data_IF_758036716757
#
_entry.id   IF_758036716757
#
_cell.length_a   1.000
_cell.length_b   1.000
_cell.length_c   1.000
_cell.angle_alpha   90.00
_cell.angle_beta   90.00
_cell.angle_gamma   90.00
#
_symmetry.space_group_name_H-M   'P 1'
#
loop_
_entity.id
_entity.type
_entity.pdbx_description
1 polymer ?
#
# COMPACT_ATOMS: atom_id res chain seq x y z
N UNK A 1 3.57 32.59 15.68
CA UNK A 1 3.23 32.24 14.60
C UNK A 1 2.86 30.89 14.11
N UNK A 2 1.53 32.03 13.26
CA UNK A 2 0.69 30.95 12.10
C UNK A 2 1.98 29.65 11.23
N UNK A 3 1.89 28.60 11.84
CA UNK A 3 3.02 28.01 10.51
C UNK A 3 1.18 27.09 9.69
N UNK A 4 1.10 27.24 9.25
CA UNK A 4 0.38 26.82 8.46
C UNK A 4 0.93 26.00 7.84
N UNK A 5 1.19 24.65 8.01
CA UNK A 5 2.34 23.82 7.76
C UNK A 5 1.64 23.65 6.00
N UNK A 6 2.43 23.82 5.12
CA UNK A 6 2.38 23.88 3.82
C UNK A 6 2.21 22.48 3.23
N UNK A 7 1.11 21.87 3.11
CA UNK A 7 0.67 20.88 2.44
C UNK A 7 1.64 20.51 1.62
N UNK A 8 2.27 19.38 1.53
CA UNK A 8 3.05 18.86 0.23
C UNK A 8 2.13 17.87 -0.29
N UNK A 9 1.43 18.34 -1.60
CA UNK A 9 1.22 17.84 -2.74
C UNK A 9 1.64 16.92 -3.65
N UNK A 10 3.03 16.68 -3.48
CA UNK A 10 4.07 15.41 -4.48
C UNK A 10 3.21 14.50 -3.87
N UNK A 11 3.19 14.52 -2.30
CA UNK A 11 2.90 12.96 -1.58
C UNK A 11 1.53 12.37 -1.71
N UNK A 12 0.66 13.45 -1.79
CA UNK A 12 -1.00 13.09 -2.33
C UNK A 12 -1.19 12.77 -3.95
N UNK A 13 0.16 13.31 -4.75
CA UNK A 13 -0.17 12.85 -5.84
C UNK A 13 0.07 11.86 -6.32
N UNK A 14 1.75 11.38 -5.99
CA UNK A 14 2.37 9.98 -5.72
C UNK A 14 1.71 9.03 -5.52
N UNK A 15 1.13 8.94 -3.93
CA UNK A 15 0.04 8.07 -3.76
C UNK A 15 -1.07 7.86 -4.64
N UNK A 16 -1.62 9.00 -5.18
CA UNK A 16 -2.61 8.85 -6.56
C UNK A 16 -2.31 7.75 -7.61
N UNK A 17 -1.15 8.30 -8.02
CA UNK A 17 -0.92 7.34 -9.55
C UNK A 17 -0.50 6.01 -8.75
N UNK A 18 0.41 5.97 -7.67
CA UNK A 18 0.83 4.62 -7.57
C UNK A 18 -0.48 3.40 -7.29
N UNK A 19 -1.71 4.28 -6.69
CA UNK A 19 -3.03 3.88 -6.64
C UNK A 19 -3.44 3.04 -8.10
N UNK A 20 -3.61 4.35 -8.73
CA UNK A 20 -3.82 4.06 -10.18
C UNK A 20 -3.18 2.57 -11.25
N UNK A 21 -1.93 3.04 -10.51
CA UNK A 21 -0.80 1.88 -11.43
C UNK A 21 -1.68 0.35 -10.44
N UNK A 22 -1.32 0.26 -9.60
CA UNK A 22 -1.64 -0.75 -8.78
C UNK A 22 -3.04 -1.24 -9.44
N UNK A 23 -3.87 -0.84 -9.23
CA UNK A 23 -5.16 -1.33 -9.92
C UNK A 23 -5.39 -1.79 -11.64
N UNK A 24 -4.41 -0.81 -12.10
CA UNK A 24 -3.95 -1.33 -13.27
C UNK A 24 -3.10 -2.54 -13.53
N UNK A 25 -2.16 -2.75 -12.63
CA UNK A 25 -0.87 -3.80 -12.70
C UNK A 25 -1.67 -4.69 -11.76
N UNK A 26 -2.75 -5.15 -10.96
CA UNK A 26 -3.82 -6.30 -10.86
C UNK A 26 -4.54 -6.62 -11.51
N UNK A 27 -4.75 -5.58 -12.74
CA UNK A 27 -6.10 -6.43 -13.44
C UNK A 27 -5.29 -7.03 -14.42
N UNK A 28 -4.02 -7.17 -14.65
CA UNK A 28 -3.22 -7.79 -15.87
C UNK A 28 -3.11 -9.11 -15.77
N UNK A 29 -3.52 -10.14 -15.24
CA UNK A 29 -4.07 -11.14 -14.81
C UNK A 29 -5.40 -11.49 -15.68
N UNK A 30 -5.85 -11.06 -15.79
CA UNK A 30 -7.32 -10.94 -16.47
C UNK A 30 -7.01 -11.13 -18.24
N UNK A 31 -5.78 -10.75 -18.54
CA UNK A 31 -5.13 -10.09 -20.01
C UNK A 31 -4.42 -11.77 -20.55
N UNK A 32 -4.04 -11.72 -21.91
CA UNK A 32 -3.47 -12.91 -22.31
C UNK A 32 -2.42 -12.03 -23.17
N UNK A 33 -1.43 -12.48 -23.83
CA UNK A 33 -0.41 -11.49 -24.45
C UNK A 33 0.06 -10.26 -24.24
N UNK A 34 -0.10 -10.22 -22.25
CA UNK A 34 0.87 -9.10 -22.23
C UNK A 34 2.31 -9.29 -22.14
N UNK A 35 3.00 -7.98 -22.65
CA UNK A 35 4.50 -7.88 -22.51
C UNK A 35 5.39 -8.47 -21.18
N UNK A 36 6.29 -9.07 -20.96
CA UNK A 36 6.64 -9.59 -19.87
C UNK A 36 7.45 -8.11 -19.11
N UNK A 37 7.41 -6.96 -19.48
CA UNK A 37 8.15 -6.62 -18.94
C UNK A 37 7.04 -5.35 -18.09
N UNK A 38 5.76 -5.48 -18.41
CA UNK A 38 4.73 -5.13 -17.70
C UNK A 38 4.23 -6.23 -16.14
N UNK A 39 4.67 -7.70 -16.60
CA UNK A 39 4.09 -8.47 -15.52
C UNK A 39 4.88 -8.66 -14.25
N UNK A 40 4.19 -9.47 -13.29
CA UNK A 40 5.38 -9.84 -12.14
C UNK A 40 6.18 -11.17 -12.48
N UNK A 41 7.35 -10.38 -12.19
CA UNK A 41 8.92 -11.95 -12.15
C UNK A 41 8.54 -12.90 -11.42
N UNK A 42 8.90 -14.20 -11.48
CA UNK A 42 8.68 -15.18 -10.85
C UNK A 42 9.89 -14.87 -9.91
N UNK A 43 9.48 -16.17 -9.02
CA UNK A 43 10.40 -15.65 -7.65
C UNK A 43 11.75 -16.10 -8.13
N UNK A 44 12.26 -17.30 -9.09
CA UNK A 44 13.20 -17.79 -9.21
C UNK A 44 13.87 -16.74 -10.61
N UNK A 45 13.34 -16.10 -11.19
CA UNK A 45 13.54 -14.70 -11.95
C UNK A 45 14.51 -13.74 -11.63
N UNK A 46 15.98 -13.68 -12.26
CA UNK A 46 16.79 -12.48 -12.03
C UNK A 46 15.83 -10.91 -13.04
N UNK A 47 15.12 -10.67 -12.57
CA UNK A 47 14.28 -9.64 -13.82
C UNK A 47 12.95 -8.91 -12.79
N UNK A 48 13.03 -7.32 -12.99
CA UNK A 48 12.29 -6.33 -12.92
C UNK A 48 11.12 -6.48 -13.54
N UNK A 49 9.65 -6.17 -13.54
CA UNK A 49 8.89 -6.24 -14.08
C UNK A 49 8.49 -4.57 -13.83
N UNK A 50 7.61 -4.14 -14.54
CA UNK A 50 6.99 -2.72 -14.09
C UNK A 50 5.70 -3.35 -12.73
N UNK A 51 5.27 -4.22 -12.54
CA UNK A 51 4.38 -4.54 -11.82
C UNK A 51 4.60 -4.96 -10.25
N UNK A 52 6.31 -4.83 -10.10
CA UNK A 52 6.79 -5.33 -9.15
C UNK A 52 7.59 -4.24 -8.60
N UNK A 53 7.75 -2.73 -9.15
CA UNK A 53 8.06 -1.64 -8.74
C UNK A 53 6.72 -0.74 -7.90
N UNK A 54 5.44 -1.35 -8.15
CA UNK A 54 4.11 -0.20 -7.93
C UNK A 54 3.79 -0.66 -6.33
N UNK A 55 4.50 -1.77 -5.58
CA UNK A 55 3.85 -2.06 -4.12
C UNK A 55 4.78 -1.62 -3.28
N UNK A 56 6.32 -1.39 -3.60
CA UNK A 56 7.60 -0.86 -2.51
C UNK A 56 7.34 0.68 -2.66
N UNK A 57 6.36 1.35 -4.04
CA UNK A 57 6.53 2.46 -4.07
C UNK A 57 5.40 2.74 -2.79
N UNK A 58 4.52 2.24 -3.01
CA UNK A 58 3.16 2.28 -1.33
C UNK A 58 4.27 2.24 -0.97
N UNK A 59 4.50 1.69 0.05
CA UNK A 59 5.61 1.65 1.01
C UNK A 59 6.42 2.69 1.94
N UNK A 60 6.92 3.16 0.27
CA UNK A 60 8.21 4.01 0.17
C UNK A 60 6.74 5.52 0.82
N UNK A 61 6.23 5.57 -0.06
CA UNK A 61 5.00 6.15 0.45
C UNK A 61 4.19 6.45 1.84
N UNK A 62 4.24 5.46 2.35
CA UNK A 62 3.93 5.30 3.56
C UNK A 62 4.99 5.62 4.56
N UNK A 63 6.00 5.26 4.78
CA UNK A 63 6.69 6.13 5.05
C UNK A 63 6.81 7.62 5.27
N UNK A 64 6.94 7.74 3.63
CA UNK A 64 6.92 9.36 3.57
C UNK A 64 5.73 10.10 4.73
N UNK A 65 4.48 9.07 4.80
CA UNK A 65 3.47 9.85 5.60
C UNK A 65 3.18 9.91 7.32
N UNK A 66 4.46 8.39 7.64
CA UNK A 66 4.37 8.66 9.10
C UNK A 66 4.82 10.23 9.77
N UNK A 67 6.00 10.83 9.13
CA UNK A 67 6.53 12.08 10.00
C UNK A 67 4.93 12.96 10.57
N UNK A 68 4.22 13.01 9.11
CA UNK A 68 3.17 13.73 8.98
C UNK A 68 2.37 14.02 9.69
N UNK A 69 1.84 12.13 10.29
CA UNK A 69 0.76 11.64 10.63
C UNK A 69 0.98 11.83 12.46
N UNK A 70 2.18 11.49 12.74
CA UNK A 70 2.09 11.90 13.99
C UNK A 70 2.50 12.93 14.66
N UNK A 71 3.18 14.04 13.93
CA UNK A 71 3.20 15.02 13.86
C UNK A 71 2.07 16.21 13.92
N UNK A 72 0.87 15.11 13.39
CA UNK A 72 -0.58 16.33 13.63
C UNK A 72 -0.93 15.23 15.07
N UNK A 73 -0.94 14.21 15.10
CA UNK A 73 -1.52 14.04 16.95
C UNK A 73 -0.96 14.54 17.53
N UNK A 74 0.29 14.79 17.75
CA UNK A 74 1.30 15.69 18.73
C UNK A 74 0.96 16.80 18.71
N UNK A 75 0.45 17.58 17.32
CA UNK A 75 0.11 18.97 17.32
C UNK A 75 -1.84 19.05 18.06
N UNK A 76 -2.35 18.10 17.85
CA UNK A 76 -3.70 17.95 18.97
C UNK A 76 -3.24 17.75 20.02
N UNK A 77 -2.36 17.45 20.66
CA UNK A 77 -2.18 16.75 22.07
C UNK A 77 -2.18 15.60 22.48
N UNK A 78 -1.85 14.46 21.54
CA UNK A 78 -2.15 13.06 21.99
C UNK A 78 -1.04 12.79 23.21
N UNK A 79 -0.99 11.84 23.54
CA UNK A 79 0.14 11.34 24.38
C UNK A 79 0.50 10.35 23.89
N UNK A 80 2.04 9.87 23.69
CA UNK A 80 2.20 8.96 23.21
C UNK A 80 1.41 7.78 23.22
N UNK A 81 1.29 7.11 24.54
CA UNK A 81 0.34 6.06 24.34
C UNK A 81 -0.91 5.82 23.43
N UNK A 82 -1.59 7.50 23.53
CA UNK A 82 -2.80 7.52 22.57
C UNK A 82 -2.26 7.11 20.79
N UNK A 83 -0.76 7.63 20.89
CA UNK A 83 0.26 7.82 19.40
C UNK A 83 -0.10 6.01 18.91
N UNK A 84 0.37 5.45 20.08
CA UNK A 84 0.69 4.17 20.03
C UNK A 84 -0.41 3.17 19.90
N UNK A 85 -1.43 3.61 20.62
CA UNK A 85 -2.95 2.67 20.24
C UNK A 85 -3.44 2.97 19.11
N UNK A 86 -3.43 4.00 18.40
CA UNK A 86 -3.80 4.47 17.24
C UNK A 86 -2.93 3.45 16.12
N UNK A 87 -2.07 4.01 16.34
CA UNK A 87 -0.67 2.55 15.26
C UNK A 87 -1.35 1.47 15.43
N UNK A 88 -1.43 0.98 16.66
CA UNK A 88 -1.76 -0.62 16.66
C UNK A 88 -3.01 -0.55 16.07
N UNK A 89 -4.14 0.03 16.57
CA UNK A 89 -5.90 0.04 15.46
C UNK A 89 -5.21 -0.09 14.36
N UNK A 90 -4.55 0.75 13.84
CA UNK A 90 -4.57 0.60 12.26
C UNK A 90 -3.69 -0.26 11.72
N UNK A 91 -2.65 -0.75 12.42
CA UNK A 91 -2.15 -1.76 12.18
C UNK A 91 -3.14 -3.41 11.79
N UNK A 92 -3.52 -3.43 12.96
CA UNK A 92 -4.17 -4.45 13.56
C UNK A 92 -5.85 -4.67 12.25
N UNK A 93 -6.41 -3.32 11.99
CA UNK A 93 -7.35 -3.63 10.41
C UNK A 93 -6.63 -4.05 9.54
N UNK A 94 -5.40 -3.24 8.99
CA UNK A 94 -4.73 -3.89 7.88
C UNK A 94 -4.35 -5.09 7.77
N UNK A 95 -3.83 -5.77 9.05
CA UNK A 95 -3.30 -7.21 9.34
C UNK A 95 -4.41 -8.05 9.12
N UNK A 96 -5.88 -7.76 9.73
CA UNK A 96 -7.41 -8.34 9.69
C UNK A 96 -7.50 -8.24 8.08
N UNK A 97 -7.62 -7.13 7.37
CA UNK A 97 -7.74 -7.01 5.64
C UNK A 97 -7.12 -7.80 5.12
N UNK A 98 -5.50 -7.72 4.97
CA UNK A 98 -4.86 -8.85 4.30
C UNK A 98 -4.91 -10.13 4.67
N UNK A 99 -5.34 -10.86 6.17
CA UNK A 99 -5.56 -12.03 6.80
C UNK A 99 -6.74 -12.76 5.76
N UNK A 100 -7.68 -11.69 5.74
CA UNK A 100 -8.79 -12.44 4.88
C UNK A 100 -8.68 -12.36 3.49
N UNK A 101 -8.17 -11.30 2.67
CA UNK A 101 -7.42 -11.71 1.56
C UNK A 101 -7.24 -12.16 0.54
N UNK A 102 -5.77 -12.84 1.62
CA UNK A 102 -4.65 -13.49 1.04
C UNK A 102 -5.28 -14.93 1.04
N UNK A 103 -6.32 -15.24 1.80
CA UNK A 103 -7.22 -16.95 1.61
C UNK A 103 -8.24 -16.91 0.45
N UNK A 104 -8.51 -15.58 -0.18
CA UNK A 104 -9.35 -15.95 -1.28
C UNK A 104 -9.05 -17.19 -2.22
N UNK A 105 -7.80 -17.11 -2.62
CA UNK A 105 -7.29 -18.31 -2.92
C UNK A 105 -7.19 -19.26 -2.94
N UNK A 106 -7.32 -19.44 -1.51
CA UNK A 106 -7.01 -21.11 -1.20
C UNK A 106 -8.59 -21.52 -0.33
N UNK A 107 -9.89 -20.71 -0.88
CA UNK A 107 -11.37 -21.23 -0.72
C UNK A 107 -11.49 -22.48 -1.64
N UNK A 108 -11.69 -23.73 -0.80
CA UNK A 108 -12.53 -25.17 -1.26
C UNK A 108 -13.99 -24.17 -1.35
N UNK A 109 -14.99 -24.54 -2.63
CA UNK A 109 -16.22 -23.94 -2.68
C UNK A 109 -17.18 -24.27 -2.20
N UNK A 110 -16.37 -26.32 -2.15
CA UNK A 110 -17.31 -27.38 -2.21
C UNK A 110 -17.29 -27.61 -0.38
N UNK A 111 -16.26 -27.70 0.04
CA UNK A 111 -16.05 -27.71 1.38
C UNK A 111 -16.77 -26.41 2.24
N UNK A 112 -16.74 -24.93 1.75
CA UNK A 112 -17.10 -23.80 2.92
C UNK A 112 -18.65 -24.31 2.55
N UNK A 113 -19.12 -24.62 1.62
CA UNK A 113 -20.67 -24.20 0.92
C UNK A 113 -20.75 -22.49 0.23
N UNK A 114 -19.91 -22.00 -0.34
CA UNK A 114 -20.45 -20.52 -0.52
C UNK A 114 -19.35 -20.90 -1.53
N UNK A 115 -19.70 -19.38 -2.75
CA UNK A 115 -18.62 -19.67 -3.78
C UNK A 115 -17.59 -18.40 -3.34
N UNK A 116 -16.81 -18.66 -4.30
CA UNK A 116 -15.59 -17.20 -4.02
C UNK A 116 -15.65 -16.12 -4.02
N UNK A 117 -16.91 -15.68 -5.17
CA UNK A 117 -17.51 -14.33 -5.17
C UNK A 117 -18.29 -14.17 -3.82
N UNK A 118 -19.04 -15.00 -3.58
CA UNK A 118 -20.31 -14.77 -2.33
C UNK A 118 -19.31 -14.03 -1.10
N UNK A 119 -18.10 -15.20 -0.64
CA UNK A 119 -16.78 -14.46 0.33
C UNK A 119 -16.89 -13.53 0.38
N UNK A 120 -15.83 -13.01 -0.96
CA UNK A 120 -15.57 -11.39 -1.57
C UNK A 120 -16.20 -10.49 -1.30
N UNK A 121 -17.64 -10.68 -1.89
CA UNK A 121 -18.86 -9.45 -1.46
C UNK A 121 -18.84 -9.37 0.36
N UNK A 122 -19.29 -10.84 0.83
CA UNK A 122 -19.58 -10.53 2.48
C UNK A 122 -18.20 -10.09 2.96
N UNK A 123 -17.03 -10.54 2.66
CA UNK A 123 -15.55 -9.50 3.22
C UNK A 123 -15.40 -8.35 2.83
N UNK A 124 -15.33 -7.91 1.97
CA UNK A 124 -15.65 -6.44 1.94
C UNK A 124 -17.12 -5.77 2.50
N UNK A 125 -18.21 -6.30 2.53
CA UNK A 125 -19.31 -5.90 2.88
C UNK A 125 -18.53 -6.07 4.83
N UNK A 126 -18.18 -6.61 5.52
CA UNK A 126 -17.55 -6.43 6.53
C UNK A 126 -16.64 -5.69 6.70
N UNK A 127 -15.80 -5.18 6.38
CA UNK A 127 -14.94 -4.59 6.28
C UNK A 127 -15.29 -2.96 6.08
N UNK A 128 -16.02 -2.30 5.19
CA UNK A 128 -17.13 -1.64 4.97
C UNK A 128 -17.69 -1.15 6.47
N UNK A 129 -18.46 -2.15 6.99
CA UNK A 129 -19.47 -1.72 8.38
C UNK A 129 -18.88 -1.71 9.39
N UNK A 130 -17.67 -2.10 9.77
CA UNK A 130 -16.47 -2.09 10.21
C UNK A 130 -15.98 -0.37 10.43
N UNK A 131 -15.26 -0.37 9.17
CA UNK A 131 -14.25 1.08 8.93
C UNK A 131 -14.42 1.76 8.19
N UNK A 132 -15.91 1.91 7.99
CA UNK A 132 -16.33 3.54 7.07
C UNK A 132 -16.63 4.72 8.46
N UNK A 133 -16.34 5.79 7.57
CA UNK A 133 -16.19 7.15 8.56
C UNK A 133 -18.12 7.09 8.82
N UNK A 134 -18.54 7.02 9.67
CA UNK A 134 -19.62 7.45 10.40
C UNK A 134 -19.84 8.52 10.93
N UNK A 135 -20.92 9.66 10.38
CA UNK A 135 -21.10 10.37 11.38
C UNK A 135 -21.38 10.43 12.70
N UNK A 136 -20.39 11.85 13.93
CA UNK A 136 -20.79 11.57 15.12
C UNK A 136 -22.13 11.84 14.94
N UNK A 137 -22.99 11.28 16.18
CA UNK A 137 -24.42 11.80 16.50
C UNK A 137 -24.27 10.82 17.92
N UNK A 138 -25.31 11.81 18.93
CA UNK A 138 -25.62 11.50 19.95
C UNK A 138 -27.05 10.96 20.31
N UNK A 139 -27.75 10.57 19.31
CA UNK A 139 -29.09 10.53 19.17
C UNK A 139 -28.95 8.57 19.09
N UNK A 140 -30.13 8.31 18.48
CA UNK A 140 -30.08 6.73 18.25
C UNK A 140 -29.21 5.70 17.47
N UNK A 141 -29.04 7.16 16.25
CA UNK A 141 -28.18 6.73 15.17
C UNK A 141 -26.78 6.43 15.46
N UNK A 142 -25.97 6.76 17.07
CA UNK A 142 -25.36 6.25 17.30
C UNK A 142 -24.98 4.68 17.29
N UNK A 143 -26.19 4.08 18.28
CA UNK A 143 -26.34 2.66 18.22
C UNK A 143 -26.47 1.77 16.93
N UNK A 144 -27.25 2.80 15.99
CA UNK A 144 -27.00 2.11 15.17
C UNK A 144 -25.83 1.80 14.24
N UNK A 145 -24.75 2.73 14.64
CA UNK A 145 -23.28 2.78 13.53
C UNK A 145 -23.05 1.26 14.58
N UNK A 146 -22.51 1.36 16.12
CA UNK A 146 -22.39 0.52 16.32
C UNK A 146 -22.83 -0.65 16.28
N UNK A 147 -24.10 -0.98 16.04
CA UNK A 147 -24.78 -2.24 16.04
C UNK A 147 -24.04 -2.34 14.69
N UNK A 148 -24.47 -1.59 13.37
CA UNK A 148 -23.23 -2.04 12.23
C UNK A 148 -22.16 -2.01 12.06
N UNK A 149 -21.22 -1.58 13.23
CA UNK A 149 -19.78 -2.25 13.65
C UNK A 149 -19.93 -3.58 13.91
N UNK A 150 -20.67 -4.27 15.24
CA UNK A 150 -20.76 -5.49 15.27
C UNK A 150 -21.47 -6.64 14.66
N UNK A 151 -22.33 -6.07 13.97
CA UNK A 151 -22.54 -7.20 12.25
C UNK A 151 -21.18 -7.38 11.49
N UNK A 152 -20.74 -6.43 11.15
CA UNK A 152 -19.50 -6.68 9.98
C UNK A 152 -18.43 -7.28 11.13
N UNK A 153 -18.06 -6.99 12.13
CA UNK A 153 -17.38 -7.81 13.04
C UNK A 153 -18.19 -9.93 13.06
N UNK A 154 -19.41 -9.90 13.21
CA UNK A 154 -19.88 -10.48 13.16
C UNK A 154 -19.73 -11.74 11.90
N UNK A 155 -19.95 -11.25 10.79
CA UNK A 155 -19.68 -11.44 9.33
C UNK A 155 -18.36 -11.91 9.01
N UNK A 156 -17.48 -11.26 9.52
CA UNK A 156 -16.19 -11.61 9.23
C UNK A 156 -15.73 -12.64 10.31
N UNK A 157 -16.31 -13.24 11.27
CA UNK A 157 -16.42 -14.26 12.30
C UNK A 157 -17.01 -14.93 11.41
N UNK A 158 -17.78 -15.07 11.04
CA UNK A 158 -18.72 -16.50 10.39
C UNK A 158 -18.13 -16.80 9.30
N UNK A 159 -17.48 -15.42 8.27
CA UNK A 159 -16.38 -16.51 7.44
C UNK A 159 -15.61 -16.93 7.80
N UNK A 160 -14.84 -16.54 8.68
CA UNK A 160 -13.34 -17.52 9.31
C UNK A 160 -14.32 -18.86 9.82
N UNK A 161 -15.17 -19.10 10.26
CA UNK A 161 -15.50 -20.06 10.79
C UNK A 161 -15.20 -21.26 10.09
N UNK A 162 -16.71 -21.01 8.57
CA UNK A 162 -17.11 -21.63 7.72
C UNK A 162 -16.08 -21.57 6.82
N UNK A 163 -14.82 -20.90 6.37
CA UNK A 163 -13.57 -21.14 5.98
C UNK A 163 -13.45 -22.27 5.50
N UNK A 164 -13.41 -23.21 4.70
CA UNK A 164 -12.41 -24.54 4.29
C UNK A 164 -11.43 -23.98 3.43
N UNK A 165 -10.10 -23.92 3.25
CA UNK A 165 -9.29 -24.15 2.04
C UNK A 165 -8.18 -25.46 2.06
N UNK A 166 -7.50 -25.16 1.22
CA UNK A 166 -6.70 -26.36 0.62
C UNK A 166 -7.73 -27.05 -0.59
N UNK A 167 -7.18 -28.00 -1.36
CA UNK A 167 -7.63 -29.12 -2.10
C UNK A 167 -8.74 -30.26 -1.61
N UNK A 168 -8.03 -30.71 -0.04
CA UNK A 168 -9.65 -31.21 0.35
C UNK A 168 -10.17 -30.53 1.43
N UNK A 169 -10.32 -29.52 1.47
CA UNK A 169 -11.12 -28.21 2.46
C UNK A 169 -11.15 -28.53 3.89
N UNK A 170 -9.32 -29.45 4.00
CA UNK A 170 -9.20 -29.81 5.35
C UNK A 170 -9.15 -28.57 6.16
N UNK A 171 -7.98 -27.31 5.11
CA UNK A 171 -7.28 -26.34 5.58
C UNK A 171 -8.25 -25.24 6.74
N UNK A 172 -7.64 -24.56 7.37
CA UNK A 172 -8.10 -23.24 8.06
C UNK A 172 -7.47 -22.37 7.28
N UNK A 173 -8.54 -21.14 8.00
CA UNK A 173 -7.48 -19.74 6.98
C UNK A 173 -6.00 -19.56 7.77
N UNK A 174 -5.36 -18.69 7.05
CA UNK A 174 -3.55 -18.90 8.03
C UNK A 174 -3.16 -17.81 7.14
N UNK A 175 -2.35 -16.79 7.83
CA UNK A 175 -1.64 -16.21 7.44
C UNK A 175 -0.46 -15.56 6.57
N UNK A 176 -0.65 -17.12 6.28
CA UNK A 176 0.58 -17.17 4.58
C UNK A 176 1.56 -16.23 4.61
N UNK A 177 1.31 -15.49 3.48
CA UNK A 177 2.71 -14.02 3.19
C UNK A 177 1.68 -12.60 3.82
N UNK A 178 0.52 -13.08 4.31
CA UNK A 178 -0.11 -11.70 4.97
C UNK A 178 -1.09 -10.52 3.77
N UNK A 179 -0.29 -10.80 2.70
CA UNK A 179 -1.33 -10.20 1.72
C UNK A 179 -0.88 -8.95 1.70
N UNK A 180 -1.08 -7.69 0.39
CA UNK A 180 -0.47 -6.38 0.42
C UNK A 180 -0.60 -5.39 2.01
N UNK A 181 -2.22 -5.69 1.99
CA UNK A 181 -2.47 -4.98 3.17
C UNK A 181 -1.90 -5.12 4.39
N UNK A 182 -1.90 -6.52 4.92
CA UNK A 182 -1.25 -7.04 5.83
C UNK A 182 0.54 -6.50 6.29
N UNK A 183 1.37 -6.81 5.02
CA UNK A 183 2.53 -6.39 4.88
C UNK A 183 2.46 -5.12 4.85
N UNK A 184 1.62 -3.89 4.34
CA UNK A 184 1.37 -2.52 5.13
C UNK A 184 1.43 -2.55 6.47
N UNK A 185 0.14 -3.56 7.00
CA UNK A 185 0.53 -3.51 8.44
C UNK A 185 1.08 -3.93 8.94
N UNK A 186 2.01 -4.36 8.62
CA UNK A 186 3.29 -5.04 9.73
C UNK A 186 4.65 -3.65 9.70
N UNK A 187 4.69 -3.25 8.23
CA UNK A 187 5.39 -2.15 8.26
C UNK A 187 5.22 -0.83 8.63
N UNK A 188 4.14 -0.20 8.84
CA UNK A 188 3.51 0.32 9.73
C UNK A 188 3.89 0.51 11.04
N UNK A 189 3.12 -0.99 11.26
CA UNK A 189 3.26 -1.52 13.25
C UNK A 189 4.66 -1.18 13.54
N UNK A 190 5.87 -1.90 12.99
CA UNK A 190 7.43 -1.28 12.87
C UNK A 190 7.48 0.00 13.10
N UNK A 191 7.29 0.93 11.86
CA UNK A 191 8.22 1.84 11.43
C UNK A 191 7.99 2.99 12.53
N UNK A 192 6.30 3.17 12.58
CA UNK A 192 5.65 3.94 13.11
C UNK A 192 6.17 4.47 14.42
N UNK A 193 6.25 3.76 15.53
CA UNK A 193 6.85 3.31 16.45
C UNK A 193 8.36 3.76 16.58
N UNK A 194 8.97 3.58 16.05
CA UNK A 194 9.96 3.69 16.03
C UNK A 194 10.40 5.48 15.57
N UNK A 195 10.03 5.43 14.94
CA UNK A 195 9.52 7.33 14.02
C UNK A 195 9.52 8.17 14.91
N UNK A 196 8.08 7.81 16.21
CA UNK A 196 7.33 8.28 17.11
C UNK A 196 8.77 8.41 18.03
N UNK A 197 9.78 7.45 18.39
CA UNK A 197 10.69 7.59 19.46
C UNK A 197 12.10 8.55 19.15
N UNK A 198 12.53 8.18 17.82
CA UNK A 198 13.33 8.49 17.14
C UNK A 198 13.23 9.95 16.51
N UNK A 199 12.50 10.29 16.25
CA UNK A 199 12.36 11.73 15.42
C UNK A 199 12.97 12.64 16.02
N UNK A 200 13.41 13.07 16.65
CA UNK A 200 14.46 14.30 17.17
C UNK A 200 15.71 13.87 16.74
N UNK A 201 16.23 12.63 15.81
CA UNK A 201 17.70 12.46 15.27
C UNK A 201 17.51 11.78 14.18
N UNK A 202 17.65 12.82 13.15
CA UNK A 202 17.42 12.22 11.37
C UNK A 202 18.66 11.60 11.65
N UNK A 203 19.78 11.64 12.53
CA UNK A 203 20.79 9.92 12.01
C UNK A 203 20.10 8.96 12.84
N UNK A 204 19.64 8.92 14.07
CA UNK A 204 19.29 7.53 14.43
C UNK A 204 18.40 7.22 13.20
N UNK A 205 17.45 7.76 12.61
CA UNK A 205 16.26 7.34 11.74
C UNK A 205 16.90 6.71 10.67
N UNK A 206 18.15 7.29 10.49
CA UNK A 206 19.20 6.69 8.94
C UNK A 206 19.40 5.68 9.17
N UNK A 207 19.50 5.30 10.77
CA UNK A 207 20.59 4.30 11.30
C UNK A 207 19.73 2.78 11.06
N UNK A 208 18.43 3.38 11.48
CA UNK A 208 17.37 2.12 11.26
C UNK A 208 17.40 2.19 10.42
N UNK A 209 17.33 2.72 8.74
CA UNK A 209 17.09 2.27 7.15
C UNK A 209 18.24 1.73 7.35
N UNK A 210 19.67 1.63 7.46
CA UNK A 210 20.58 0.84 7.56
C UNK A 210 20.52 -0.31 8.02
N UNK A 211 20.03 -0.02 9.69
CA UNK A 211 19.87 -1.89 10.05
C UNK A 211 18.93 -2.62 9.31
N UNK A 212 17.75 -2.02 9.01
CA UNK A 212 16.92 -3.06 8.25
C UNK A 212 17.55 -3.48 6.81
N UNK A 213 18.41 -2.89 5.82
CA UNK A 213 19.14 -3.27 5.01
C UNK A 213 19.76 -4.41 5.37
N UNK A 214 20.55 -4.12 6.46
CA UNK A 214 21.87 -5.47 6.54
C UNK A 214 20.66 -6.50 7.24
N UNK A 215 20.10 -6.27 7.95
CA UNK A 215 19.09 -7.27 8.43
C UNK A 215 18.58 -8.16 7.25
N UNK A 216 17.40 -7.49 6.06
CA UNK A 216 17.63 -8.04 5.04
C UNK A 216 18.58 -8.82 4.30
N UNK A 217 20.04 -8.00 4.31
CA UNK A 217 20.65 -8.98 3.35
C UNK A 217 21.50 -9.59 4.12
N UNK A 218 21.20 -9.82 5.51
CA UNK A 218 21.61 -10.86 6.35
C UNK A 218 20.84 -12.00 6.38
N UNK A 219 19.50 -11.75 6.14
CA UNK A 219 18.58 -12.93 6.10
C UNK A 219 18.91 -13.91 4.65
N UNK A 220 18.90 -12.55 4.03
CA UNK A 220 19.42 -13.67 2.39
C UNK A 220 20.75 -13.97 2.08
N UNK A 221 21.79 -13.75 2.75
CA UNK A 221 23.10 -14.62 2.74
C UNK A 221 23.23 -15.77 3.91
N UNK A 222 21.63 -15.53 4.47
CA UNK A 222 21.61 -17.38 5.54
C UNK A 222 22.29 -16.63 6.61
N UNK A 223 23.13 -15.60 6.90
CA UNK A 223 24.20 -15.51 8.20
C UNK A 223 22.92 -15.09 9.65
N UNK A 224 21.72 -14.61 9.16
CA UNK A 224 20.86 -14.73 10.15
C UNK A 224 19.22 -14.40 9.76
N UNK A 225 18.04 -15.53 9.92
CA UNK A 225 16.94 -15.27 9.90
C UNK A 225 16.11 -14.29 10.62
N UNK A 226 15.32 -13.77 10.21
CA UNK A 226 14.79 -12.75 11.01
C UNK A 226 13.27 -13.09 11.27
N UNK A 227 12.35 -12.84 12.15
CA UNK A 227 11.01 -13.51 12.18
C UNK A 227 10.01 -12.35 11.38
N UNK A 228 10.83 -11.16 11.01
CA UNK A 228 9.96 -9.96 10.51
C UNK A 228 9.55 -10.08 8.46
N UNK A 229 8.16 -10.12 8.58
CA UNK A 229 8.06 -10.36 6.93
C UNK A 229 9.09 -9.52 5.64
N UNK A 230 9.69 -10.34 5.14
CA UNK A 230 10.36 -9.79 3.78
C UNK A 230 11.90 -9.46 4.40
N UNK A 231 12.36 -10.26 5.67
CA UNK A 231 13.65 -10.09 6.46
C UNK A 231 14.05 -8.69 6.46
N UNK A 232 12.91 -7.27 6.58
CA UNK A 232 13.70 -5.79 6.85
C UNK A 232 13.35 -5.14 5.64
N UNK A 233 12.92 -6.17 4.20
CA UNK A 233 12.77 -4.95 3.68
C UNK A 233 11.75 -3.82 3.25
N UNK A 234 10.53 -4.51 3.79
CA UNK A 234 9.43 -2.93 3.78
C UNK A 234 9.66 -2.42 4.71
N UNK A 235 10.71 -2.26 5.75
CA UNK A 235 10.54 -1.34 6.54
C UNK A 235 11.63 -0.82 5.78
N UNK A 236 12.74 -1.42 5.13
CA UNK A 236 13.87 -0.72 4.28
C UNK A 236 13.21 0.22 3.41
N UNK A 237 11.92 0.26 2.52
CA UNK A 237 10.87 1.16 1.51
C UNK A 237 10.29 2.29 2.84
N UNK A 238 9.82 1.82 3.80
CA UNK A 238 9.44 3.08 4.71
C UNK A 238 10.21 4.17 5.41
N UNK A 239 11.44 3.41 5.44
CA UNK A 239 12.58 4.65 6.12
C UNK A 239 13.06 5.11 5.18
N UNK A 240 13.01 4.80 4.28
CA UNK A 240 13.32 5.79 2.57
C UNK A 240 12.49 6.81 2.51
N UNK A 241 11.63 6.29 2.84
CA UNK A 241 10.21 7.22 2.51
C UNK A 241 10.34 8.45 3.38
N UNK A 242 10.62 7.88 5.07
CA UNK A 242 10.94 8.52 5.84
C UNK A 242 11.95 9.74 5.61
N UNK A 243 12.98 9.11 5.01
CA UNK A 243 14.46 10.13 4.91
C UNK A 243 13.99 11.40 4.01
N UNK A 244 13.25 10.97 2.69
CA UNK A 244 12.57 11.99 1.99
C UNK A 244 12.03 12.69 2.65
N UNK A 245 10.69 12.58 3.23
CA UNK A 245 10.23 13.33 4.10
C UNK A 245 11.03 14.12 5.17
N UNK A 246 12.34 13.87 5.59
CA UNK A 246 12.76 14.62 6.55
C UNK A 246 13.68 15.71 5.41
N UNK A 247 14.13 14.88 4.27
CA UNK A 247 14.42 16.00 3.30
C UNK A 247 14.05 17.27 3.03
N UNK A 248 12.92 17.41 3.11
CA UNK A 248 11.71 18.10 2.84
C UNK A 248 11.59 19.25 3.69
N UNK A 249 11.72 18.69 4.85
CA UNK A 249 11.12 19.45 6.35
C UNK A 249 12.83 20.13 6.93
N UNK A 250 13.74 19.90 6.18
CA UNK A 250 15.00 20.53 6.67
C UNK A 250 15.79 21.35 5.39
N UNK A 251 14.41 21.62 4.44
CA UNK A 251 14.66 22.88 3.38
C UNK A 251 13.78 23.66 3.88
N UNK A 252 14.06 25.28 4.57
CA UNK A 252 13.17 26.05 5.08
C UNK A 252 13.14 27.24 4.24
N UNK A 253 14.46 27.38 3.43
CA UNK A 253 14.29 28.28 2.69
C UNK A 253 13.80 28.16 0.96
N UNK A 254 13.16 29.14 0.09
CA UNK A 254 13.17 29.18 -1.11
C UNK A 254 14.23 28.48 -2.13
N UNK A 255 15.41 28.89 -2.09
CA UNK A 255 16.56 28.63 -2.67
C UNK A 255 17.00 27.04 -3.04
N UNK A 256 16.66 26.87 -1.71
CA UNK A 256 17.07 25.46 -0.91
C UNK A 256 16.49 24.11 -1.60
N UNK A 257 14.86 24.42 -1.59
CA UNK A 257 13.76 23.81 -1.83
C UNK A 257 13.80 22.91 -3.43
N UNK A 258 14.11 24.53 -4.37
CA UNK A 258 14.55 24.44 -5.94
C UNK A 258 15.18 22.91 -5.66
N UNK A 259 16.43 22.70 -5.15
CA UNK A 259 17.60 22.15 -5.49
C UNK A 259 16.89 20.64 -4.99
N UNK A 260 15.82 20.18 -4.27
CA UNK A 260 15.43 19.16 -3.51
C UNK A 260 14.84 17.79 -4.93
N UNK A 261 14.86 18.31 -5.72
CA UNK A 261 14.42 17.59 -7.33
C UNK A 261 15.84 16.86 -7.63
N UNK A 262 17.02 17.80 -7.41
CA UNK A 262 18.64 17.36 -7.79
C UNK A 262 18.65 16.48 -6.58
N UNK A 263 19.04 16.62 -5.54
CA UNK A 263 19.10 16.05 -4.16
C UNK A 263 18.68 14.54 -4.28
N UNK A 264 16.91 14.27 -4.42
CA UNK A 264 16.41 13.14 -4.93
C UNK A 264 17.00 11.90 -5.84
N UNK A 265 17.18 12.49 -7.09
CA UNK A 265 17.96 12.19 -8.31
C UNK A 265 18.97 11.46 -7.60
N UNK A 266 20.22 12.05 -7.25
CA UNK A 266 21.40 12.05 -6.45
C UNK A 266 21.73 11.13 -5.92
N UNK A 267 20.46 10.86 -4.59
CA UNK A 267 20.18 9.61 -3.99
C UNK A 267 19.70 8.42 -4.76
N UNK A 268 18.53 8.87 -5.66
CA UNK A 268 18.49 7.56 -6.20
C UNK A 268 19.39 6.75 -7.15
N UNK A 269 20.08 7.89 -8.17
CA UNK A 269 21.03 7.24 -8.62
C UNK A 269 21.95 6.05 -7.77
N UNK A 270 22.46 6.45 -6.65
CA UNK A 270 23.10 6.21 -5.41
C UNK A 270 22.72 4.67 -5.44
N UNK A 271 21.32 4.70 -5.08
CA UNK A 271 20.84 3.26 -4.74
C UNK A 271 20.54 2.58 -5.70
N UNK A 272 20.14 2.87 -7.26
CA UNK A 272 20.36 2.10 -8.18
C UNK A 272 21.78 1.42 -8.46
N UNK A 273 22.51 2.37 -8.67
CA UNK A 273 23.92 1.82 -8.65
C UNK A 273 24.38 0.72 -7.54
N UNK A 274 24.00 0.96 -6.35
CA UNK A 274 23.99 0.14 -5.42
C UNK A 274 23.19 -1.55 -5.13
N UNK A 275 21.83 -1.24 -6.13
CA UNK A 275 21.39 -2.28 -6.14
C UNK A 275 21.80 -2.86 -7.21
N UNK A 276 22.35 -2.28 -8.73
CA UNK A 276 23.13 -3.07 -9.78
C UNK A 276 24.29 -3.97 -9.21
N UNK A 277 25.25 -3.50 -8.00
CA UNK A 277 26.75 -3.73 -7.86
C UNK A 277 25.89 -5.27 -6.53
N UNK A 278 24.63 -4.82 -5.76
CA UNK A 278 24.60 -6.11 -5.02
C UNK A 278 23.72 -7.62 -6.01
N UNK A 279 23.62 -6.74 -7.08
CA UNK A 279 22.73 -7.97 -8.01
C UNK A 279 23.94 -8.94 -8.82
N UNK A 280 24.74 -8.66 -8.04
CA UNK A 280 26.40 -9.88 -8.22
C UNK A 280 26.14 -10.63 -7.22
N UNK A 281 25.70 -10.59 -6.15
CA UNK A 281 25.29 -11.31 -5.01
C UNK A 281 23.98 -11.92 -4.41
N UNK A 282 22.72 -10.87 -5.48
CA UNK A 282 21.33 -11.37 -4.81
C UNK A 282 20.82 -11.37 -6.22
N UNK A 283 20.11 -12.55 -6.66
CA UNK A 283 18.81 -11.86 -7.85
C UNK A 283 18.33 -10.43 -7.38
N UNK A 284 17.56 -10.24 -8.63
CA UNK A 284 16.24 -9.35 -8.94
C UNK A 284 14.58 -9.91 -8.51
N UNK A 285 14.23 -10.19 -7.13
CA UNK A 285 13.25 -10.61 -6.83
C UNK A 285 12.27 -9.93 -5.87
N UNK A 286 11.34 -9.62 -6.02
CA UNK A 286 10.15 -8.77 -5.23
C UNK A 286 9.25 -10.37 -4.68
N UNK A 287 9.39 -11.17 -5.02
CA UNK A 287 8.67 -12.20 -4.01
C UNK A 287 9.72 -12.76 -2.87
N UNK A 288 11.14 -12.96 -3.15
CA UNK A 288 11.78 -13.13 -2.18
C UNK A 288 12.29 -12.07 -1.35
N UNK A 289 11.77 -10.69 -1.65
CA UNK A 289 12.35 -9.37 -0.82
C UNK A 289 13.43 -9.18 -1.19
N UNK A 290 14.46 -9.50 -2.23
CA UNK A 290 16.11 -8.99 -2.08
C UNK A 290 16.27 -7.93 -1.98
N UNK A 291 17.70 -7.61 -1.09
CA UNK A 291 18.19 -6.36 -1.30
C UNK A 291 18.88 -5.76 -2.54
N UNK A 292 18.69 -6.31 -3.60
CA UNK A 292 18.69 -5.75 -5.23
C UNK A 292 18.02 -5.38 -5.24
N UNK A 293 16.27 -6.16 -4.96
CA UNK A 293 14.71 -5.34 -5.12
C UNK A 293 14.68 -4.19 -4.58
N UNK A 294 15.27 -4.66 -3.28
CA UNK A 294 15.08 -3.24 -2.10
C UNK A 294 15.42 -1.86 -2.95
N UNK A 295 16.69 -2.00 -2.76
CA UNK A 295 17.66 -0.73 -3.80
C UNK A 295 17.36 -0.11 -4.99
N UNK A 296 16.79 -0.60 -5.88
CA UNK A 296 16.52 -0.73 -7.05
C UNK A 296 14.96 0.11 -7.05
N UNK A 297 14.08 -0.46 -6.17
CA UNK A 297 12.59 0.04 -5.94
C UNK A 297 12.68 1.54 -5.55
N UNK A 298 13.49 1.48 -4.40
CA UNK A 298 14.09 2.79 -3.75
C UNK A 298 14.45 4.06 -4.69
N UNK A 299 15.91 3.56 -5.49
CA UNK A 299 16.38 4.59 -6.29
C UNK A 299 14.98 4.95 -7.19
N UNK A 300 14.31 4.04 -7.55
CA UNK A 300 13.15 4.19 -8.68
C UNK A 300 12.54 5.43 -7.86
N UNK A 301 11.85 4.88 -6.83
CA UNK A 301 10.99 6.12 -6.03
C UNK A 301 11.42 7.61 -5.52
N UNK A 302 12.60 7.57 -5.22
CA UNK A 302 13.54 9.16 -5.00
C UNK A 302 13.39 9.54 -6.19
N UNK A 303 13.83 8.85 -7.76
CA UNK A 303 13.64 9.60 -9.19
C UNK A 303 12.14 10.13 -9.44
N UNK A 304 11.37 9.05 -9.04
CA UNK A 304 10.34 9.50 -9.89
C UNK A 304 9.29 10.57 -8.37
N UNK A 305 9.72 10.31 -7.04
CA UNK A 305 9.33 11.54 -6.26
C UNK A 305 10.28 12.99 -7.26
N UNK A 306 10.94 12.87 -7.28
CA UNK A 306 11.66 14.64 -7.84
C UNK A 306 11.07 14.83 -8.81
N UNK A 307 10.69 14.44 -9.79
CA UNK A 307 9.90 14.48 -10.99
C UNK A 307 8.41 15.15 -10.58
N UNK A 308 7.73 14.20 -9.78
CA UNK A 308 6.57 15.07 -8.49
C UNK A 308 6.48 16.06 -8.28
N UNK A 309 7.57 16.08 -7.30
CA UNK A 309 7.88 17.37 -6.35
C UNK A 309 7.78 18.41 -7.52
N UNK A 310 8.70 18.14 -8.34
CA UNK A 310 9.25 19.61 -8.97
C UNK A 310 7.44 19.94 -10.07
N UNK A 311 6.84 18.90 -10.39
CA UNK A 311 6.08 19.40 -11.04
C UNK A 311 4.43 20.16 -10.45
N UNK A 312 4.94 19.01 -9.61
CA UNK A 312 3.52 19.46 -8.10
C UNK A 312 3.98 20.63 -7.28
N UNK A 313 4.95 20.87 -6.86
CA UNK A 313 5.16 21.36 -5.50
C UNK A 313 6.13 22.73 -6.12
N UNK A 314 6.85 22.25 -7.25
CA UNK A 314 7.63 23.94 -7.37
C UNK A 314 7.15 24.61 -8.93
N UNK A 315 6.93 23.83 -9.67
CA UNK A 315 5.86 24.37 -10.37
C UNK A 315 4.58 24.91 -10.64
N UNK A 316 3.87 24.25 -9.25
CA UNK A 316 2.41 24.37 -8.91
C UNK A 316 1.13 23.78 -9.65
N UNK A 317 1.55 22.77 -10.41
CA UNK A 317 0.62 21.87 -11.25
C UNK A 317 -0.04 20.71 -10.48
N UNK A 318 -0.50 20.87 -9.51
CA UNK A 318 -1.13 20.01 -8.55
C UNK A 318 -2.57 19.37 -9.44
N UNK A 319 -3.26 20.30 -9.78
CA UNK A 319 -4.45 20.64 -10.82
C UNK A 319 -4.32 19.74 -11.46
N UNK A 320 -3.45 19.05 -12.24
CA UNK A 320 -3.49 18.21 -13.61
C UNK A 320 -3.54 16.62 -12.98
N UNK A 321 -3.36 16.38 -11.69
CA UNK A 321 -3.45 15.42 -10.83
C UNK A 321 -4.84 15.08 -10.24
N UNK A 322 -5.98 16.43 -10.63
CA UNK A 322 -7.18 16.02 -9.62
C UNK A 322 -8.37 14.70 -10.29
N UNK A 323 -7.92 14.77 -11.39
CA UNK A 323 -8.97 12.83 -11.90
C UNK A 323 -8.57 12.12 -11.25
N UNK A 324 -7.13 11.44 -10.79
CA UNK A 324 -7.55 10.47 -9.84
C UNK A 324 -7.08 10.97 -8.05
N UNK A 325 -7.56 12.65 -7.54
CA UNK A 325 -7.17 12.59 -6.43
C UNK A 325 -8.09 11.86 -5.48
N UNK A 326 -9.30 11.25 -5.58
CA UNK A 326 -9.98 9.78 -4.60
C UNK A 326 -8.83 9.10 -4.85
N UNK A 327 -8.22 8.56 -5.70
CA UNK A 327 -7.72 7.32 -5.39
C UNK A 327 -5.83 7.90 -4.33
N UNK A 328 -5.98 8.59 -4.22
CA UNK A 328 -4.70 9.14 -2.98
C UNK A 328 -5.30 9.61 -1.88
N UNK A 329 -6.87 10.08 -1.70
CA UNK A 329 -7.92 10.33 -0.37
C UNK A 329 -8.26 9.25 0.22
N UNK A 330 -8.98 8.59 -0.88
CA UNK A 330 -9.42 7.24 -0.32
C UNK A 330 -9.53 6.31 -0.83
N UNK A 331 -7.84 5.97 -0.14
CA UNK A 331 -6.81 4.70 -0.89
C UNK A 331 -7.56 3.44 -0.58
N UNK A 332 -8.07 3.22 0.56
CA UNK A 332 -7.69 1.94 1.20
C UNK A 332 -9.56 1.53 0.43
N UNK A 333 -10.36 1.99 0.19
CA UNK A 333 -11.71 2.43 -0.55
C UNK A 333 -11.38 1.84 -1.80
N UNK A 334 -10.59 2.67 -2.32
CA UNK A 334 -10.56 2.41 -3.57
C UNK A 334 -9.62 0.95 -4.03
N UNK A 335 -8.84 0.80 -3.13
CA UNK A 335 -7.93 -0.75 -3.18
C UNK A 335 -8.92 -1.99 -3.01
N UNK A 336 -10.22 -1.58 -2.20
CA UNK A 336 -11.26 -2.70 -1.82
C UNK A 336 -12.22 -3.05 -2.90
N UNK A 337 -12.47 -1.73 -4.03
CA UNK A 337 -13.82 -1.76 -4.77
C UNK A 337 -13.27 -2.56 -6.20
N UNK A 338 -12.17 -3.29 -6.74
CA UNK A 338 -11.98 -4.25 -7.30
C UNK A 338 -12.55 -5.71 -7.03
N UNK A 339 -12.15 -5.95 -5.41
CA UNK A 339 -13.17 -7.26 -5.11
C UNK A 339 -13.92 -7.18 -5.71
N UNK A 340 -15.06 -6.25 -5.24
CA UNK A 340 -16.89 -6.12 -5.53
C UNK A 340 -16.77 -6.19 -6.78
N UNK A 341 -15.89 -5.51 -7.47
CA UNK A 341 -15.92 -5.52 -9.27
C UNK A 341 -16.43 -6.85 -9.58
N UNK A 342 -15.20 -7.63 -9.36
CA UNK A 342 -14.72 -8.45 -10.36
C UNK A 342 -15.84 -9.56 -9.52
N UNK A 343 -16.34 -9.94 -8.34
CA UNK A 343 -17.27 -10.89 -7.74
C UNK A 343 -18.77 -10.55 -8.44
N UNK A 344 -18.91 -9.25 -8.79
CA UNK A 344 -20.06 -9.21 -9.66
C UNK A 344 -20.15 -9.38 -11.31
N UNK A 345 -19.22 -9.32 -11.53
CA UNK A 345 -18.76 -9.05 -13.53
C UNK A 345 -18.84 -10.57 -13.85
N UNK A 346 -18.61 -11.81 -12.42
CA UNK A 346 -18.50 -13.46 -12.81
C UNK A 346 -20.26 -13.81 -12.85
N UNK A 347 -20.68 -13.27 -12.45
CA UNK A 347 -22.38 -12.87 -12.15
C UNK A 347 -23.30 -12.24 -13.52
N UNK A 348 -22.55 -11.14 -13.87
CA UNK A 348 -23.25 -10.44 -14.77
C UNK A 348 -23.07 -10.42 -16.85
N UNK A 349 -21.51 -10.62 -17.06
CA UNK A 349 -21.30 -10.45 -18.66
C UNK A 349 -19.83 -11.36 -18.42
N UNK A 350 -19.27 -11.83 -19.47
CA UNK A 350 -18.19 -12.25 -20.50
C UNK A 350 -18.01 -10.95 -20.94
N UNK A 351 -16.53 -10.79 -21.25
CA UNK A 351 -15.68 -9.71 -21.70
C UNK A 351 -15.35 -10.76 -23.13
N UNK A 352 -15.49 -10.01 -24.20
CA UNK A 352 -15.20 -10.36 -25.63
C UNK A 352 -13.28 -10.58 -25.53
N UNK A 353 -12.91 -11.71 -26.00
CA UNK A 353 -11.69 -12.18 -26.44
C UNK A 353 -10.73 -11.08 -26.71
N UNK A 354 -11.35 -10.32 -27.59
CA UNK A 354 -10.49 -9.16 -27.94
C UNK A 354 -10.02 -8.01 -27.09
N UNK A 355 -11.18 -7.72 -26.11
CA UNK A 355 -10.63 -6.78 -25.16
C UNK A 355 -10.20 -7.46 -23.80
N UNK A 356 -9.26 -8.46 -24.08
CA UNK A 356 -8.50 -9.70 -22.71
C UNK A 356 -6.89 -9.43 -23.50
N UNK A 357 -6.93 -9.14 -24.77
CA UNK A 357 -5.81 -10.15 -25.50
C UNK A 357 -4.76 -8.55 -25.98
N UNK A 358 -3.51 -8.43 -25.55
CA UNK A 358 -2.63 -7.74 -26.16
C UNK A 358 -2.46 -6.13 -25.89
N UNK A 359 -2.45 -5.11 -26.47
CA UNK A 359 -2.13 -3.69 -26.06
C UNK A 359 -4.17 -3.10 -26.16
N UNK A 360 -4.99 -3.90 -26.63
CA UNK A 360 -6.42 -3.28 -26.61
C UNK A 360 -6.73 -4.17 -25.10
N UNK A 361 -6.58 -5.34 -24.53
CA UNK A 361 -6.58 -5.55 -23.10
C UNK A 361 -5.81 -4.31 -21.88
N UNK A 362 -4.55 -4.04 -22.08
CA UNK A 362 -4.33 -3.07 -21.67
C UNK A 362 -4.54 -1.76 -21.49
N UNK A 363 -5.12 -1.03 -22.84
CA UNK A 363 -6.26 0.08 -22.81
C UNK A 363 -7.23 -0.14 -22.15
N UNK A 364 -8.04 -1.58 -21.92
CA UNK A 364 -9.28 -1.85 -21.11
C UNK A 364 -8.70 -1.80 -19.48
N UNK A 365 -7.69 -2.21 -19.40
CA UNK A 365 -7.42 -2.27 -18.09
C UNK A 365 -7.11 -1.06 -17.49
N UNK A 366 -6.22 0.08 -18.29
CA UNK A 366 -5.80 1.21 -18.06
C UNK A 366 -7.55 2.05 -17.86
N UNK A 367 -8.13 2.24 -18.31
CA UNK A 367 -9.65 2.63 -18.64
C UNK A 367 -10.34 2.04 -17.33
N UNK A 368 -10.41 0.42 -16.70
CA UNK A 368 -10.45 -0.19 -15.74
C UNK A 368 -10.51 0.90 -14.27
N UNK A 369 -8.92 1.15 -14.49
CA UNK A 369 -8.31 1.81 -13.39
C UNK A 369 -9.47 3.12 -13.14
N UNK A 370 -9.33 3.83 -14.14
CA UNK A 370 -9.94 4.93 -14.06
C UNK A 370 -11.63 4.97 -14.02
N UNK A 371 -12.17 3.90 -14.15
CA UNK A 371 -13.86 3.82 -13.70
C UNK A 371 -13.43 3.26 -12.29
N UNK A 372 -12.83 2.77 -11.58
CA UNK A 372 -12.52 2.51 -10.13
C UNK A 372 -12.70 3.58 -9.16
N UNK A 373 -11.56 4.40 -9.90
CA UNK A 373 -11.24 6.03 -9.27
C UNK A 373 -12.77 6.35 -9.50
N UNK A 374 -13.16 6.40 -10.44
CA UNK A 374 -14.17 7.48 -10.90
C UNK A 374 -15.94 6.54 -9.48
N UNK A 375 -15.67 5.51 -9.47
CA UNK A 375 -16.70 4.94 -8.11
C UNK A 375 -16.10 5.14 -7.03
N UNK A 376 -15.25 5.37 -6.65
CA UNK A 376 -14.29 5.56 -5.30
C UNK A 376 -14.53 7.41 -4.87
N UNK A 377 -14.70 7.96 -6.19
CA UNK A 377 -15.12 9.47 -5.90
C UNK A 377 -16.56 9.45 -5.48
N UNK A 378 -17.39 8.99 -6.07
CA UNK A 378 -19.25 8.32 -6.12
C UNK A 378 -19.21 8.38 -4.51
N UNK A 379 -18.27 7.04 -4.00
CA UNK A 379 -18.71 6.46 -2.93
C UNK A 379 -18.50 7.99 -1.61
N UNK A 380 -16.88 8.24 -2.28
CA UNK A 380 -16.75 9.26 -1.07
C UNK A 380 -17.84 10.32 -1.40
N UNK A 381 -18.37 11.04 -2.04
CA UNK A 381 -19.51 11.93 -2.06
C UNK A 381 -20.29 11.13 -1.20
N UNK A 382 -20.81 10.28 -1.26
CA UNK A 382 -22.11 9.52 -0.65
C UNK A 382 -21.55 8.96 0.86
N UNK A 383 -20.23 9.30 1.42
CA UNK A 383 -19.62 9.54 2.66
C UNK A 383 -19.64 8.23 2.98
N UNK A 384 -19.51 7.15 1.77
CA UNK A 384 -18.46 5.60 2.09
C UNK A 384 -17.22 5.49 1.69
N UNK A 385 -16.70 5.70 2.73
CA UNK A 385 -15.17 5.45 2.77
C UNK A 385 -14.67 4.88 4.19
N UNK A 386 -13.84 4.28 3.98
CA UNK A 386 -12.82 3.56 4.57
C UNK A 386 -11.63 4.33 5.50
N UNK A 387 -11.88 4.93 6.61
CA UNK A 387 -10.58 4.92 6.90
C UNK A 387 -10.12 4.40 8.49
N UNK A 388 -9.32 4.08 8.79
CA UNK A 388 -8.61 3.26 9.63
C UNK A 388 -7.10 4.02 10.64
#
# INVERSE_FOLDING_TARGET
MNMTQNRIFSIDVFRAITMLLMIFVNDLWSLTGVPLWLEHSRADQDFLGFSDIVFPSFLFIVGMAIPYAIRNRIAKGDSHLQILQHIALRSLALLVMGFFTVNISDLNVEASGFSRELFQILMVAGFFLIWNVYPKSEDWKKYLFIGLQLVGVLLLLLLGYFFKGGKDGSEQMSPQWWGILGLIGWTYLISAPIYLFARKSSVLLLLFWFLFTLLNISDHAGWLKTPIPGGGAFEGFAFAGIAASLLIDKVTTSEKRQKLPIYYIGIGLILLISGLVLRNFFIISKIQATPTWVFLCNGMAFIFLAVIFFIVDLKGKSGWFNFIKPAGTSTLTCYLIPYLYYSIATFSFTLPTFLKTGTVGLLKSFIYALIIIGITAILGKMKIKLKI
#
